data_IF_499015453699
#
_entry.id   IF_499015453699
#
_cell.length_a   1.000
_cell.length_b   1.000
_cell.length_c   1.000
_cell.angle_alpha   90.00
_cell.angle_beta   90.00
_cell.angle_gamma   90.00
#
_symmetry.space_group_name_H-M   'P 1'
#
loop_
_entity.id
_entity.type
_entity.pdbx_description
1 polymer ?
#
# COMPACT_ATOMS: atom_id res chain seq x y z
N UNK A 1 0.36 -24.42 -21.36
CA UNK A 1 0.24 -25.34 -20.08
C UNK A 1 -0.13 -26.35 -19.38
N UNK A 2 -0.75 -27.16 -20.15
CA UNK A 2 -0.77 -28.69 -19.28
C UNK A 2 0.20 -29.69 -20.09
N UNK A 3 0.91 -29.47 -20.92
CA UNK A 3 2.00 -30.17 -21.63
C UNK A 3 2.95 -30.05 -20.52
N UNK A 4 3.46 -28.32 -20.02
CA UNK A 4 4.13 -28.15 -19.62
C UNK A 4 4.69 -28.91 -18.28
N UNK A 5 3.42 -29.36 -17.61
CA UNK A 5 3.09 -29.46 -16.49
C UNK A 5 3.36 -31.64 -16.30
N UNK A 6 2.91 -31.93 -17.54
CA UNK A 6 3.64 -33.13 -18.22
C UNK A 6 5.08 -33.65 -17.89
N UNK A 7 5.86 -32.40 -18.75
CA UNK A 7 7.66 -32.60 -18.97
C UNK A 7 8.10 -32.36 -17.20
N UNK A 8 6.81 -32.21 -16.06
CA UNK A 8 7.77 -32.10 -15.05
C UNK A 8 8.12 -33.34 -13.75
N UNK A 9 8.88 -33.70 -13.48
CA UNK A 9 9.58 -34.97 -12.64
C UNK A 9 8.96 -34.92 -11.51
N UNK A 10 8.14 -36.14 -11.31
CA UNK A 10 7.68 -36.26 -9.56
C UNK A 10 8.60 -36.21 -9.03
N UNK A 11 9.79 -36.36 -8.59
CA UNK A 11 10.80 -36.53 -7.50
C UNK A 11 12.03 -35.72 -8.20
N UNK A 12 11.89 -34.55 -8.24
CA UNK A 12 12.94 -33.84 -8.21
C UNK A 12 13.39 -32.93 -7.13
N UNK A 13 14.06 -32.84 -6.44
CA UNK A 13 14.98 -32.27 -5.55
C UNK A 13 15.27 -30.68 -5.66
N UNK A 14 14.91 -30.09 -7.25
CA UNK A 14 14.26 -28.76 -7.61
C UNK A 14 12.85 -28.10 -7.87
N UNK A 15 12.67 -27.13 -7.56
CA UNK A 15 10.72 -26.39 -7.48
C UNK A 15 10.80 -26.75 -9.19
N UNK A 16 10.18 -27.40 -9.88
CA UNK A 16 9.39 -26.91 -11.00
C UNK A 16 8.87 -25.70 -11.18
N UNK A 17 9.54 -24.74 -12.13
CA UNK A 17 8.92 -23.62 -12.62
C UNK A 17 8.09 -23.24 -13.85
N UNK A 18 7.35 -22.87 -13.81
CA UNK A 18 6.68 -22.37 -15.42
C UNK A 18 6.39 -21.64 -15.84
N UNK A 19 7.44 -20.70 -16.34
CA UNK A 19 7.21 -18.97 -17.28
C UNK A 19 5.99 -19.21 -18.34
N UNK A 20 4.79 -18.62 -17.92
CA UNK A 20 3.61 -18.90 -18.58
C UNK A 20 3.43 -16.71 -19.36
N UNK A 21 3.91 -16.82 -20.58
CA UNK A 21 3.76 -15.54 -21.07
C UNK A 21 2.43 -15.15 -22.25
N UNK A 22 1.92 -14.56 -22.24
CA UNK A 22 0.63 -14.12 -23.18
C UNK A 22 0.33 -12.92 -23.52
N UNK A 23 -0.12 -12.33 -24.83
CA UNK A 23 -0.60 -10.88 -25.05
C UNK A 23 -1.97 -10.97 -25.33
N UNK A 24 -3.00 -12.08 -25.36
CA UNK A 24 -4.20 -12.16 -25.40
C UNK A 24 -5.23 -13.24 -25.02
N UNK A 25 -6.00 -12.93 -24.95
CA UNK A 25 -7.48 -14.28 -24.49
C UNK A 25 -7.10 -15.25 -25.09
N UNK A 26 -7.25 -16.73 -24.16
CA UNK A 26 -7.69 -18.01 -24.61
C UNK A 26 -8.86 -17.92 -25.99
N UNK A 27 -8.51 -18.37 -27.67
CA UNK A 27 -9.73 -18.95 -27.90
C UNK A 27 -9.28 -19.66 -29.03
N UNK A 28 -8.61 -20.59 -28.99
CA UNK A 28 -8.17 -21.89 -29.10
C UNK A 28 -8.48 -23.13 -28.32
N UNK A 29 -9.40 -24.75 -28.30
CA UNK A 29 -9.70 -25.37 -27.30
C UNK A 29 -10.37 -24.53 -26.33
N UNK A 30 -9.97 -25.18 -25.10
CA UNK A 30 -11.06 -24.65 -23.57
C UNK A 30 -10.53 -23.23 -23.37
N UNK A 31 -11.79 -22.51 -23.60
CA UNK A 31 -11.35 -20.87 -23.50
C UNK A 31 -12.63 -20.86 -22.47
N UNK A 32 -13.01 -21.02 -21.45
CA UNK A 32 -13.19 -21.16 -19.98
C UNK A 32 -12.48 -21.14 -18.79
N UNK A 33 -12.40 -19.34 -18.38
CA UNK A 33 -11.22 -19.51 -17.42
C UNK A 33 -11.51 -20.51 -16.41
N UNK A 34 -12.40 -20.36 -15.94
CA UNK A 34 -13.02 -21.45 -14.29
C UNK A 34 -12.67 -22.25 -14.85
N UNK A 35 -12.62 -23.44 -16.23
CA UNK A 35 -12.27 -24.74 -16.08
C UNK A 35 -10.64 -24.71 -16.59
N UNK A 36 -10.04 -23.55 -17.41
CA UNK A 36 -8.56 -23.40 -17.29
C UNK A 36 -7.98 -24.13 -16.03
N UNK A 37 -8.73 -23.09 -14.95
CA UNK A 37 -8.10 -22.76 -13.96
C UNK A 37 -8.17 -24.48 -12.98
N UNK A 38 -9.33 -25.24 -13.17
CA UNK A 38 -9.45 -26.31 -12.48
C UNK A 38 -8.91 -27.14 -13.57
N UNK A 39 -8.61 -27.11 -14.77
CA UNK A 39 -7.73 -28.24 -15.47
C UNK A 39 -6.04 -28.14 -14.81
N UNK A 40 -5.38 -26.81 -14.66
CA UNK A 40 -4.26 -26.65 -14.24
C UNK A 40 -4.12 -27.03 -12.81
N UNK A 41 -5.22 -26.70 -12.05
CA UNK A 41 -5.05 -27.16 -10.44
C UNK A 41 -5.14 -29.01 -10.56
N UNK A 42 -5.78 -29.59 -11.27
CA UNK A 42 -5.55 -31.15 -11.09
C UNK A 42 -4.26 -31.79 -11.80
N UNK A 43 -3.34 -30.57 -13.02
CA UNK A 43 -2.65 -31.34 -13.59
C UNK A 43 -1.21 -30.99 -12.49
N UNK A 44 -1.34 -29.98 -11.71
CA UNK A 44 -0.24 -29.42 -11.15
C UNK A 44 0.40 -30.34 -9.69
N UNK A 45 0.11 -31.80 -10.09
CA UNK A 45 0.63 -32.58 -8.97
C UNK A 45 2.03 -32.14 -8.22
N UNK A 46 2.92 -32.01 -8.87
CA UNK A 46 4.33 -31.50 -8.03
C UNK A 46 4.37 -30.03 -7.56
N UNK A 47 3.01 -29.53 -7.61
CA UNK A 47 3.54 -28.52 -7.19
C UNK A 47 4.27 -26.90 -7.74
N UNK A 48 4.40 -27.52 -9.09
CA UNK A 48 4.72 -26.29 -9.95
C UNK A 48 4.44 -25.00 -9.55
N UNK A 49 5.77 -23.87 -9.67
CA UNK A 49 5.14 -22.50 -9.48
C UNK A 49 4.78 -22.17 -11.04
N UNK A 50 3.94 -21.32 -11.04
CA UNK A 50 3.53 -20.76 -11.90
C UNK A 50 3.89 -19.23 -12.41
N UNK A 51 4.65 -18.72 -13.10
CA UNK A 51 4.87 -17.42 -13.03
C UNK A 51 4.26 -16.68 -14.49
N UNK A 52 3.58 -15.75 -14.32
CA UNK A 52 2.35 -15.44 -15.70
C UNK A 52 3.31 -14.05 -16.53
N UNK A 53 3.10 -13.55 -17.31
CA UNK A 53 3.54 -12.79 -17.76
C UNK A 53 2.34 -11.96 -19.02
N UNK A 54 1.41 -11.00 -18.57
CA UNK A 54 0.63 -10.85 -19.18
C UNK A 54 1.21 -9.18 -20.75
N UNK A 55 1.44 -9.54 -21.78
CA UNK A 55 1.12 -8.58 -22.40
C UNK A 55 0.72 -7.82 -23.40
N UNK A 56 0.45 -6.59 -23.14
CA UNK A 56 -0.35 -5.22 -23.15
C UNK A 56 -2.28 -5.43 -22.91
N UNK A 57 -3.23 -4.88 -23.65
CA UNK A 57 -4.32 -4.64 -23.52
C UNK A 57 -5.42 -6.06 -23.07
N UNK A 58 -5.22 -6.65 -23.83
CA UNK A 58 -5.76 -7.67 -24.64
C UNK A 58 -5.96 -9.09 -23.75
N UNK A 59 -5.38 -8.86 -22.32
CA UNK A 59 -5.52 -9.93 -21.70
C UNK A 59 -6.75 -10.81 -20.70
N UNK A 60 -7.00 -11.15 -19.86
CA UNK A 60 -7.81 -12.17 -18.93
C UNK A 60 -6.51 -12.01 -17.70
N UNK A 61 -7.00 -10.38 -17.02
CA UNK A 61 -6.11 -10.07 -15.98
C UNK A 61 -6.68 -10.89 -14.65
N UNK A 62 -7.85 -11.50 -14.58
CA UNK A 62 -8.76 -12.07 -13.77
C UNK A 62 -8.04 -13.91 -13.55
N UNK A 63 -8.06 -14.39 -15.10
CA UNK A 63 -7.07 -15.46 -14.97
C UNK A 63 -5.73 -15.50 -15.09
N UNK A 64 -5.38 -14.86 -15.71
CA UNK A 64 -3.75 -14.27 -14.96
C UNK A 64 -3.28 -14.39 -13.49
N UNK A 65 -3.68 -13.49 -12.85
CA UNK A 65 -3.80 -13.33 -11.54
C UNK A 65 -4.22 -14.46 -10.58
N UNK A 66 -5.58 -15.28 -11.07
CA UNK A 66 -6.16 -16.63 -10.25
C UNK A 66 -4.63 -17.56 -10.63
N UNK A 67 -4.25 -17.61 -11.63
CA UNK A 67 -3.35 -18.84 -12.12
C UNK A 67 -1.79 -18.63 -11.21
N UNK A 68 -1.55 -17.76 -11.34
CA UNK A 68 -0.18 -17.51 -10.52
C UNK A 68 -0.45 -17.66 -9.16
N UNK A 69 -1.50 -17.23 -8.83
CA UNK A 69 -1.99 -17.11 -7.16
C UNK A 69 -2.10 -18.73 -6.34
N UNK A 70 -2.92 -19.66 -7.30
CA UNK A 70 -3.07 -20.79 -7.38
C UNK A 70 -1.85 -21.46 -6.93
N UNK A 71 -1.01 -21.18 -8.06
CA UNK A 71 -0.05 -21.73 -7.96
C UNK A 71 1.37 -21.59 -7.59
N UNK A 72 1.31 -21.08 -6.60
CA UNK A 72 2.68 -20.46 -5.64
C UNK A 72 3.75 -19.65 -6.69
N UNK A 73 3.16 -18.63 -7.81
CA UNK A 73 3.92 -17.82 -8.77
C UNK A 73 3.33 -16.47 -8.58
N UNK A 74 4.04 -15.40 -9.45
CA UNK A 74 4.03 -14.32 -9.35
C UNK A 74 3.20 -13.94 -11.14
N UNK A 75 2.35 -12.75 -10.83
CA UNK A 75 1.76 -12.12 -11.77
C UNK A 75 2.52 -10.55 -12.22
N UNK A 76 3.50 -10.42 -13.36
CA UNK A 76 3.92 -9.09 -13.52
C UNK A 76 2.84 -8.91 -15.04
N UNK A 77 2.62 -7.50 -14.95
CA UNK A 77 2.33 -7.04 -16.93
C UNK A 77 2.52 -6.00 -17.27
N UNK A 78 2.91 -6.31 -18.58
CA UNK A 78 4.41 -5.38 -19.40
C UNK A 78 3.30 -4.47 -20.52
N UNK A 79 3.26 -3.37 -20.14
CA UNK A 79 2.73 -2.73 -21.36
C UNK A 79 3.89 -2.80 -22.90
N UNK A 80 2.77 -2.59 -24.11
CA UNK A 80 3.48 -2.55 -25.19
C UNK A 80 4.65 -2.06 -25.45
N UNK A 81 4.61 -0.93 -24.38
CA UNK A 81 5.71 0.08 -24.70
C UNK A 81 6.69 0.03 -23.59
N UNK A 82 6.78 -1.42 -23.13
CA UNK A 82 8.22 -1.97 -22.01
C UNK A 82 9.10 -2.96 -22.67
N UNK A 83 9.94 -3.04 -22.41
CA UNK A 83 10.99 -4.19 -22.98
C UNK A 83 10.51 -5.03 -22.77
N UNK A 84 9.73 -6.40 -23.20
CA UNK A 84 9.53 -7.49 -22.56
C UNK A 84 10.77 -8.48 -22.12
N UNK A 85 11.93 -8.28 -22.78
CA UNK A 85 12.80 -9.62 -22.87
C UNK A 85 13.39 -8.83 -21.65
N UNK A 86 13.96 -7.61 -21.50
CA UNK A 86 14.45 -6.99 -20.01
C UNK A 86 13.47 -7.44 -18.67
N UNK A 87 11.93 -7.69 -19.11
CA UNK A 87 11.44 -7.57 -18.17
C UNK A 87 11.42 -9.51 -17.15
N UNK A 88 11.54 -10.19 -18.51
CA UNK A 88 11.70 -11.53 -18.21
C UNK A 88 13.31 -11.89 -18.21
N UNK A 89 13.78 -11.27 -18.76
CA UNK A 89 15.11 -12.04 -18.48
C UNK A 89 15.46 -11.12 -16.91
N UNK A 90 15.68 -10.71 -16.52
CA UNK A 90 15.39 -9.81 -15.04
C UNK A 90 15.02 -10.87 -13.63
N UNK A 91 13.21 -11.28 -14.57
CA UNK A 91 12.73 -12.27 -13.42
C UNK A 91 13.44 -13.66 -13.25
N UNK A 92 13.48 -14.16 -14.88
CA UNK A 92 14.80 -15.32 -14.64
C UNK A 92 15.77 -15.33 -13.94
N UNK A 93 16.77 -14.36 -14.06
CA UNK A 93 17.96 -14.15 -13.21
C UNK A 93 17.77 -13.70 -11.60
N UNK A 94 16.66 -13.79 -11.23
CA UNK A 94 16.08 -13.84 -9.95
C UNK A 94 15.18 -14.98 -9.44
N UNK A 95 14.63 -15.88 -9.89
CA UNK A 95 14.25 -17.32 -9.86
C UNK A 95 15.13 -18.14 -9.99
N UNK A 96 16.01 -18.35 -10.74
CA UNK A 96 16.98 -18.83 -12.02
C UNK A 96 18.21 -20.19 -10.58
N UNK A 97 17.67 -19.48 -9.05
CA UNK A 97 18.40 -19.96 -8.53
C UNK A 97 17.85 -20.22 -7.08
N UNK A 98 16.76 -21.01 -6.91
CA UNK A 98 15.73 -20.99 -5.43
C UNK A 98 17.12 -21.66 -4.32
N UNK A 99 17.22 -21.23 -3.23
CA UNK A 99 17.73 -21.36 -2.01
C UNK A 99 16.96 -22.27 -0.79
N UNK A 100 15.84 -21.48 -0.58
CA UNK A 100 14.57 -22.24 0.28
C UNK A 100 13.25 -22.46 -0.19
N UNK A 101 12.31 -23.25 -0.22
CA UNK A 101 11.46 -23.70 -0.73
C UNK A 101 10.28 -24.40 0.28
N UNK A 102 9.06 -24.01 0.37
CA UNK A 102 8.18 -24.08 1.37
C UNK A 102 8.12 -23.79 2.51
N UNK A 103 8.50 -22.46 2.37
CA UNK A 103 8.85 -21.59 3.54
C UNK A 103 7.62 -21.48 4.76
N UNK A 104 7.48 -21.84 6.18
CA UNK A 104 6.78 -21.40 7.39
C UNK A 104 7.09 -20.77 7.77
N UNK A 105 6.43 -19.57 8.58
CA UNK A 105 6.96 -19.00 9.99
C UNK A 105 5.92 -19.18 10.83
N UNK A 106 6.55 -19.73 11.90
CA UNK A 106 6.04 -19.63 13.11
C UNK A 106 6.06 -18.84 14.25
N UNK A 107 5.33 -18.37 15.19
CA UNK A 107 5.90 -17.73 16.42
C UNK A 107 5.34 -18.34 17.63
N UNK A 108 6.25 -18.40 18.46
CA UNK A 108 5.85 -19.84 19.42
C UNK A 108 5.13 -19.01 20.43
N UNK A 109 4.00 -19.56 20.68
CA UNK A 109 3.17 -18.80 21.61
C UNK A 109 1.89 -17.41 21.48
N UNK A 110 1.68 -17.62 19.76
CA UNK A 110 1.14 -16.04 19.20
C UNK A 110 -0.93 -16.42 19.05
N UNK A 111 -0.81 -17.54 19.64
CA UNK A 111 -2.31 -17.70 19.85
C UNK A 111 -3.10 -18.09 21.74
N UNK A 112 -1.89 -17.24 22.75
CA UNK A 112 -2.09 -17.16 23.91
C UNK A 112 -2.80 -15.52 24.08
N UNK A 113 -3.73 -15.66 24.98
CA UNK A 113 -4.68 -14.29 25.27
C UNK A 113 -3.73 -12.62 25.51
N UNK A 114 -2.12 -13.61 26.17
CA UNK A 114 -1.26 -12.58 26.61
C UNK A 114 -0.43 -11.97 24.83
N UNK A 115 -0.41 -13.08 23.79
CA UNK A 115 0.30 -12.33 22.61
C UNK A 115 -0.15 -13.08 21.56
N UNK A 116 -1.06 -12.15 20.94
CA UNK A 116 -1.83 -12.76 19.46
C UNK A 116 -1.07 -11.55 18.63
N UNK A 117 -0.60 -12.74 17.09
CA UNK A 117 -0.06 -11.99 16.43
C UNK A 117 -1.36 -12.48 14.90
N UNK A 118 -1.97 -11.11 14.44
CA UNK A 118 -3.12 -11.19 13.24
C UNK A 118 -2.25 -10.39 12.40
N UNK A 119 -3.63 -10.73 10.66
CA UNK A 119 -3.22 -9.65 9.49
C UNK A 119 -2.27 -9.77 8.86
N UNK A 120 -0.70 -11.21 9.35
CA UNK A 120 0.39 -11.29 8.65
C UNK A 120 0.06 -11.38 6.82
N UNK A 121 1.07 -10.68 6.15
CA UNK A 121 1.40 -10.77 4.86
C UNK A 121 2.76 -10.82 4.55
N UNK A 122 2.76 -11.64 3.31
CA UNK A 122 2.10 -12.06 2.47
C UNK A 122 1.10 -13.62 3.29
N UNK A 123 0.01 -13.76 2.81
CA UNK A 123 -0.65 -14.95 3.07
C UNK A 123 -0.36 -16.23 3.50
N UNK A 124 0.66 -16.56 1.82
CA UNK A 124 1.26 -17.25 1.84
C UNK A 124 2.61 -16.72 1.75
N UNK A 125 3.53 -18.04 2.11
CA UNK A 125 5.45 -17.56 2.15
C UNK A 125 5.79 -18.01 0.87
N UNK A 126 6.41 -17.43 -0.10
CA UNK A 126 6.62 -18.01 -1.42
C UNK A 126 7.95 -17.91 -1.22
N UNK A 127 8.92 -19.13 -2.24
CA UNK A 127 9.93 -19.89 -1.94
C UNK A 127 10.95 -18.53 -1.91
N UNK A 128 12.05 -18.85 -1.02
CA UNK A 128 13.05 -18.08 -1.36
C UNK A 128 14.07 -17.76 -2.19
N UNK A 129 14.56 -16.86 -3.17
CA UNK A 129 15.77 -16.77 -4.44
C UNK A 129 16.77 -16.17 -3.66
N UNK A 130 17.75 -16.62 -4.47
CA UNK A 130 19.07 -16.11 -4.75
C UNK A 130 18.94 -14.75 -4.52
N UNK A 131 20.10 -13.79 -3.49
CA UNK A 131 19.08 -11.96 -4.02
C UNK A 131 18.26 -11.55 -3.67
N UNK A 132 17.01 -12.50 -3.15
CA UNK A 132 15.76 -12.07 -3.09
C UNK A 132 15.80 -11.72 -1.45
N UNK A 133 14.62 -10.82 -0.88
CA UNK A 133 15.12 -10.33 0.29
C UNK A 133 13.22 -10.68 0.43
N UNK A 134 13.28 -11.87 1.34
CA UNK A 134 11.15 -12.07 1.79
C UNK A 134 11.28 -10.82 3.28
N UNK A 135 10.15 -10.77 2.97
CA UNK A 135 9.49 -9.25 4.33
C UNK A 135 7.95 -9.92 4.29
N UNK A 136 8.03 -10.01 5.74
CA UNK A 136 6.41 -10.26 6.68
C UNK A 136 6.71 -9.45 7.43
N UNK A 137 5.05 -8.61 7.28
CA UNK A 137 4.70 -7.56 7.92
C UNK A 137 3.33 -8.35 8.43
N UNK A 138 3.40 -7.88 9.93
CA UNK A 138 2.06 -8.40 10.56
C UNK A 138 1.50 -7.50 11.64
N UNK A 139 0.64 -7.68 12.42
CA UNK A 139 -0.39 -6.83 13.59
C UNK A 139 -0.03 -7.50 15.05
N UNK A 140 0.42 -7.16 15.74
CA UNK A 140 0.16 -7.54 17.21
C UNK A 140 -0.32 -7.26 18.45
N UNK A 141 -0.83 -8.23 19.41
CA UNK A 141 -1.01 -7.68 21.11
C UNK A 141 -0.20 -8.37 21.76
N UNK A 142 0.16 -7.66 22.94
CA UNK A 142 0.90 -7.82 23.98
C UNK A 142 2.10 -7.51 23.30
N UNK A 143 2.87 -7.93 24.69
CA UNK A 143 4.54 -7.44 24.33
C UNK A 143 5.55 -8.44 24.93
N UNK A 144 6.91 -8.81 25.05
CA UNK A 144 7.67 -9.81 25.36
C UNK A 144 8.44 -9.96 24.45
N UNK A 145 9.61 -11.04 24.85
CA UNK A 145 10.08 -11.68 23.52
C UNK A 145 9.70 -13.20 23.45
N UNK A 146 9.72 -13.02 21.99
CA UNK A 146 8.98 -14.55 21.68
C UNK A 146 10.42 -15.26 20.74
N UNK A 147 10.66 -16.32 20.39
CA UNK A 147 10.66 -17.71 19.99
C UNK A 147 10.59 -17.16 18.53
N UNK A 148 10.55 -16.74 17.19
CA UNK A 148 10.24 -16.76 15.57
C UNK A 148 11.16 -17.95 15.42
N UNK A 149 10.27 -18.70 14.41
CA UNK A 149 11.00 -19.94 13.75
C UNK A 149 10.22 -19.87 12.65
N UNK A 150 11.39 -20.31 11.42
CA UNK A 150 11.03 -20.01 10.09
C UNK A 150 11.88 -21.93 9.45
N UNK A 151 10.83 -22.26 9.13
CA UNK A 151 11.58 -23.51 8.56
C UNK A 151 11.25 -23.68 6.90
N UNK A 152 11.52 -24.66 6.36
CA UNK A 152 11.00 -25.06 4.97
C UNK A 152 12.19 -26.03 4.28
N UNK A 153 12.24 -26.07 2.78
CA UNK A 153 13.20 -26.88 2.20
C UNK A 153 14.42 -26.10 1.95
N UNK A 154 15.94 -27.01 1.94
CA UNK A 154 16.94 -26.56 1.50
C UNK A 154 17.52 -27.75 0.51
N UNK A 155 17.59 -27.65 -0.58
CA UNK A 155 17.82 -28.82 -1.88
C UNK A 155 17.30 -29.95 -1.26
N UNK A 156 15.69 -29.80 -0.98
CA UNK A 156 15.27 -31.49 -0.44
C UNK A 156 14.92 -31.87 1.20
N UNK A 157 16.12 -31.04 1.81
CA UNK A 157 15.89 -31.29 3.41
C UNK A 157 15.17 -30.74 4.08
N UNK A 158 14.89 -30.92 5.28
CA UNK A 158 14.45 -29.76 6.01
C UNK A 158 15.00 -29.01 6.95
N UNK A 159 14.67 -27.89 6.56
CA UNK A 159 15.87 -26.74 7.23
C UNK A 159 15.01 -26.04 7.80
N UNK A 160 15.16 -25.68 9.27
CA UNK A 160 14.77 -25.15 10.24
C UNK A 160 15.53 -23.95 11.00
N UNK A 161 15.16 -23.30 11.24
CA UNK A 161 16.51 -21.81 12.34
C UNK A 161 14.82 -20.82 12.97
N UNK A 162 15.63 -20.82 13.98
CA UNK A 162 14.70 -20.15 15.37
C UNK A 162 15.78 -19.22 16.03
N UNK A 163 14.95 -17.92 15.92
CA UNK A 163 15.35 -16.35 16.14
C UNK A 163 14.81 -15.86 17.40
N UNK A 164 15.45 -15.11 18.45
CA UNK A 164 14.68 -14.81 19.05
C UNK A 164 14.55 -13.42 18.66
N UNK A 165 13.07 -12.53 19.31
CA UNK A 165 12.80 -11.44 18.67
C UNK A 165 11.71 -10.79 19.62
N UNK A 166 12.21 -9.34 20.15
CA UNK A 166 11.76 -8.64 21.23
C UNK A 166 10.10 -7.70 20.36
N UNK A 167 9.10 -7.96 21.02
CA UNK A 167 7.68 -7.25 20.85
C UNK A 167 7.55 -6.12 22.07
N UNK A 168 8.25 -4.77 21.70
CA UNK A 168 7.83 -4.21 22.61
C UNK A 168 6.11 -3.31 22.37
N UNK A 169 5.96 -2.79 23.14
CA UNK A 169 4.26 -2.13 23.26
C UNK A 169 4.66 -0.80 22.29
N UNK A 170 5.87 0.03 22.62
CA UNK A 170 5.89 0.76 21.77
C UNK A 170 7.32 1.05 21.51
N UNK A 171 7.01 1.24 19.99
CA UNK A 171 8.10 1.27 18.97
C UNK A 171 8.83 2.46 18.12
N UNK A 172 9.20 3.11 18.20
CA UNK A 172 9.30 4.79 16.90
C UNK A 172 10.25 4.11 15.70
N UNK A 173 11.60 3.37 16.11
CA UNK A 173 12.88 3.18 15.66
C UNK A 173 11.99 2.69 13.93
N UNK A 174 11.22 2.11 13.95
CA UNK A 174 10.60 1.73 12.51
C UNK A 174 9.25 2.50 12.58
N UNK A 175 9.30 3.66 12.01
CA UNK A 175 8.25 4.20 11.62
C UNK A 175 7.78 4.14 10.14
N UNK A 176 8.39 3.06 9.25
CA UNK A 176 8.03 2.80 8.18
C UNK A 176 7.05 1.53 8.04
N UNK A 177 6.94 0.51 9.05
CA UNK A 177 6.70 -0.75 9.28
C UNK A 177 4.77 -0.65 9.09
N UNK A 178 4.21 0.44 9.98
CA UNK A 178 2.88 0.65 9.67
C UNK A 178 2.63 0.62 8.00
N UNK A 179 3.34 1.78 7.56
CA UNK A 179 2.30 1.82 6.37
C UNK A 179 2.98 1.07 5.09
N UNK A 180 3.78 -0.20 5.08
CA UNK A 180 4.21 -1.04 4.74
C UNK A 180 3.52 -2.23 4.90
N UNK A 181 2.71 -1.92 6.06
CA UNK A 181 1.38 -3.09 6.60
C UNK A 181 0.18 -2.76 5.91
N UNK A 182 -0.20 -1.67 5.80
CA UNK A 182 -1.11 -0.77 5.57
C UNK A 182 -1.09 -1.21 3.88
N UNK A 183 -0.24 -0.90 3.05
CA UNK A 183 0.01 -1.12 1.51
C UNK A 183 -0.67 -2.50 1.32
N UNK A 184 0.28 -3.47 2.13
CA UNK A 184 -0.07 -4.91 1.73
C UNK A 184 -1.59 -5.29 2.24
N UNK A 185 -1.81 -4.80 3.30
CA UNK A 185 -3.24 -5.01 3.86
C UNK A 185 -4.64 -4.49 2.62
N UNK A 186 -4.45 -3.65 2.06
CA UNK A 186 -4.98 -2.73 0.75
C UNK A 186 -5.16 -3.32 -0.20
N UNK A 187 -3.93 -3.85 -0.34
CA UNK A 187 -3.83 -5.07 -1.86
C UNK A 187 -4.40 -6.20 -1.95
N UNK A 188 -4.43 -7.03 -0.51
CA UNK A 188 -5.46 -8.06 -0.21
C UNK A 188 -6.84 -7.96 0.27
N UNK A 189 -7.37 -6.75 0.48
CA UNK A 189 -8.42 -6.21 0.40
C UNK A 189 -9.16 -6.10 -1.02
N UNK A 190 -8.27 -5.47 -1.99
CA UNK A 190 -8.49 -4.90 -3.32
C UNK A 190 -8.51 -6.42 -4.18
N UNK A 191 -7.41 -6.55 -4.19
CA UNK A 191 -7.42 -8.93 -4.40
C UNK A 191 -9.31 -9.17 -3.97
N UNK A 192 -9.15 -9.60 -2.84
CA UNK A 192 -10.76 -9.82 -2.58
C UNK A 192 -11.66 -9.21 -3.05
N UNK A 193 -12.61 -8.08 -3.13
CA UNK A 193 -12.56 -6.67 -3.76
C UNK A 193 -13.10 -7.56 -5.54
N UNK A 194 -11.85 -7.71 -6.21
CA UNK A 194 -11.81 -7.85 -7.61
C UNK A 194 -12.27 -9.68 -7.29
N UNK A 195 -11.90 -10.76 -6.96
CA UNK A 195 -12.31 -11.72 -7.00
C UNK A 195 -13.48 -12.38 -6.59
N UNK A 196 -14.20 -11.84 -5.55
CA UNK A 196 -15.07 -11.99 -4.78
C UNK A 196 -16.28 -10.82 -5.40
N UNK A 197 -16.26 -9.84 -5.46
CA UNK A 197 -16.94 -8.30 -5.74
C UNK A 197 -17.14 -7.79 -4.85
N UNK A 198 -17.24 -6.37 -4.85
CA UNK A 198 -17.43 -4.91 -3.73
C UNK A 198 -18.67 -5.71 -2.56
N UNK A 199 -17.62 -5.29 -1.36
CA UNK A 199 -18.29 -6.22 -0.28
C UNK A 199 -18.54 -4.24 0.32
N UNK A 200 -19.38 -3.76 0.96
CA UNK A 200 -19.33 -2.38 2.17
C UNK A 200 -18.01 -2.24 3.00
N UNK A 201 -18.16 -3.51 3.65
CA UNK A 201 -16.73 -3.57 4.72
C UNK A 201 -15.47 -3.55 4.24
N UNK A 202 -15.43 -4.69 2.88
CA UNK A 202 -13.69 -4.54 2.16
C UNK A 202 -13.72 -3.21 2.06
N UNK A 203 -13.99 -2.45 1.02
CA UNK A 203 -13.93 -1.31 0.61
C UNK A 203 -14.32 -0.09 1.90
N UNK A 204 -15.17 -0.24 2.62
CA UNK A 204 -14.70 0.34 3.80
C UNK A 204 -13.62 0.77 4.87
N UNK A 205 -12.82 -0.76 5.08
CA UNK A 205 -11.47 -0.65 5.13
C UNK A 205 -10.45 -0.11 4.53
N UNK A 206 -10.44 -0.42 3.02
CA UNK A 206 -9.62 0.08 2.10
C UNK A 206 -9.63 1.83 2.51
N UNK A 207 -11.11 2.61 2.48
CA UNK A 207 -10.65 3.93 2.38
C UNK A 207 -10.52 4.08 3.94
N UNK A 208 -10.58 2.77 5.02
CA UNK A 208 -10.02 4.00 6.19
C UNK A 208 -8.31 3.69 6.14
N UNK A 209 -7.94 2.89 5.88
CA UNK A 209 -6.58 2.49 5.76
C UNK A 209 -6.00 3.93 4.59
N UNK A 210 -6.15 3.72 3.44
CA UNK A 210 -5.80 4.76 2.82
C UNK A 210 -6.16 6.17 3.09
N UNK A 211 -7.05 6.69 3.82
CA UNK A 211 -7.12 8.04 4.54
C UNK A 211 -5.99 7.57 5.43
N UNK A 212 -6.05 7.02 6.33
CA UNK A 212 -5.10 6.69 7.99
C UNK A 212 -3.46 7.14 7.12
N UNK A 213 -2.97 6.28 5.98
CA UNK A 213 -1.58 6.03 5.59
C UNK A 213 -1.11 7.01 4.35
N UNK A 214 -2.92 7.74 4.15
CA UNK A 214 -1.65 8.67 2.41
C UNK A 214 -1.79 7.56 1.35
N UNK A 215 -2.62 6.65 1.19
CA UNK A 215 -2.31 5.59 0.31
C UNK A 215 -3.16 5.98 -0.97
N UNK A 216 -2.64 5.45 -2.46
CA UNK A 216 -3.52 6.33 -3.23
C UNK A 216 -4.93 4.51 -3.87
N UNK A 217 -5.67 4.90 -3.91
CA UNK A 217 -6.53 3.39 -3.80
C UNK A 217 -7.45 3.92 -5.04
N UNK A 218 -8.33 3.06 -5.85
CA UNK A 218 -9.61 3.35 -6.54
C UNK A 218 -10.35 3.66 -5.71
N UNK A 219 -11.09 3.47 -4.32
CA UNK A 219 -11.85 3.64 -3.28
C UNK A 219 -11.34 5.27 -2.82
N UNK A 220 -9.89 6.11 -2.90
CA UNK A 220 -9.45 6.95 -2.77
C UNK A 220 -9.58 8.15 -3.25
N UNK A 221 -10.38 8.07 -4.19
CA UNK A 221 -10.05 9.82 -5.41
C UNK A 221 -9.68 11.06 -4.23
N UNK A 222 -8.48 10.90 -4.06
CA UNK A 222 -7.90 12.15 -2.31
C UNK A 222 -9.09 13.11 -2.69
N UNK A 223 -9.18 12.86 -2.02
CA UNK A 223 -9.41 14.33 -0.76
C UNK A 223 -9.27 15.88 -1.13
N UNK A 224 -10.12 15.67 -2.52
CA UNK A 224 -10.34 17.31 -2.72
C UNK A 224 -11.27 17.83 -1.47
N UNK A 225 -10.90 18.09 -0.12
CA UNK A 225 -11.67 18.98 0.71
C UNK A 225 -11.43 20.05 -0.63
N UNK A 226 -12.71 19.96 -1.08
CA UNK A 226 -13.41 21.58 -1.26
C UNK A 226 -13.75 21.93 0.35
N UNK A 227 -13.92 23.19 0.49
CA UNK A 227 -14.14 23.63 2.32
C UNK A 227 -15.03 23.38 2.29
N UNK A 228 -15.66 22.36 3.19
CA UNK A 228 -15.96 21.39 3.20
C UNK A 228 -16.50 21.83 4.79
N UNK A 229 -16.77 22.67 5.04
CA UNK A 229 -17.24 23.51 6.05
C UNK A 229 -18.58 22.88 6.87
N UNK A 230 -18.63 21.52 6.42
CA UNK A 230 -20.13 20.77 6.29
C UNK A 230 -19.38 19.42 7.69
N UNK A 231 -18.26 19.70 8.10
CA UNK A 231 -17.82 18.42 8.75
C UNK A 231 -18.18 19.08 10.40
N UNK A 232 -17.93 20.43 10.83
CA UNK A 232 -17.46 21.51 11.85
C UNK A 232 -18.84 22.11 12.04
N UNK A 233 -19.85 21.35 12.03
CA UNK A 233 -21.53 21.93 13.21
C UNK A 233 -21.86 23.72 12.60
N UNK A 234 -21.84 24.30 10.99
CA UNK A 234 -22.20 24.84 11.00
C UNK A 234 -23.06 25.28 9.97
N UNK A 235 -24.48 25.28 9.53
CA UNK A 235 -25.55 25.84 8.57
C UNK A 235 -24.67 26.74 7.82
N UNK A 236 -24.10 26.49 7.02
CA UNK A 236 -24.01 27.60 5.79
C UNK A 236 -25.19 27.26 4.47
N UNK A 237 -25.87 28.55 3.79
CA UNK A 237 -26.36 28.01 2.53
C UNK A 237 -26.16 27.22 1.51
N UNK A 238 -26.83 27.73 0.50
CA UNK A 238 -26.72 26.88 -0.89
C UNK A 238 -25.50 27.23 -1.71
N UNK A 239 -24.06 27.11 -1.85
CA UNK A 239 -23.51 27.65 -2.88
C UNK A 239 -23.49 26.06 -3.81
N UNK A 240 -23.87 26.19 -4.98
CA UNK A 240 -23.13 25.13 -5.98
C UNK A 240 -21.86 25.20 -6.42
N UNK A 241 -21.75 24.39 -5.50
CA UNK A 241 -20.01 24.26 -5.59
C UNK A 241 -19.23 23.59 -6.94
N UNK A 242 -19.09 24.27 -8.25
CA UNK A 242 -18.00 23.21 -9.27
C UNK A 242 -16.66 22.84 -8.69
N UNK A 243 -16.48 21.42 -8.83
CA UNK A 243 -15.46 20.77 -8.78
C UNK A 243 -14.81 21.54 -9.67
N UNK A 244 -13.51 22.27 -8.98
CA UNK A 244 -12.13 22.35 -9.38
C UNK A 244 -11.71 21.08 -10.18
N UNK A 245 -10.94 21.92 -11.55
CA UNK A 245 -10.56 20.94 -12.41
C UNK A 245 -9.73 19.56 -12.02
N UNK A 246 -8.85 20.10 -10.80
CA UNK A 246 -8.46 19.19 -10.15
C UNK A 246 -8.93 18.03 -9.39
N UNK A 247 -10.13 18.68 -8.87
CA UNK A 247 -10.87 17.26 -8.31
C UNK A 247 -11.50 16.50 -9.41
N UNK A 248 -11.98 17.01 -10.31
CA UNK A 248 -12.71 16.59 -11.52
C UNK A 248 -11.38 15.43 -12.19
N UNK A 249 -10.79 15.98 -12.55
CA UNK A 249 -9.33 15.03 -13.16
C UNK A 249 -9.26 14.09 -11.91
N UNK A 250 -9.18 14.11 -10.72
CA UNK A 250 -9.01 12.74 -9.70
C UNK A 250 -9.78 11.93 -9.39
N UNK A 251 -11.31 12.55 -9.95
CA UNK A 251 -12.49 11.81 -9.52
C UNK A 251 -12.83 10.99 -10.39
N UNK A 252 -12.55 11.55 -11.62
CA UNK A 252 -12.12 10.68 -13.08
C UNK A 252 -11.27 9.36 -13.08
N UNK A 253 -10.29 9.97 -12.64
CA UNK A 253 -8.70 8.73 -12.65
C UNK A 253 -9.38 7.78 -11.48
N UNK A 254 -10.11 8.31 -10.34
CA UNK A 254 -10.42 6.77 -9.23
C UNK A 254 -11.39 6.32 -9.88
N UNK A 255 -12.62 7.06 -10.68
CA UNK A 255 -13.86 6.13 -11.81
C UNK A 255 -13.01 5.49 -12.02
N UNK A 256 -12.13 5.51 -12.93
CA UNK A 256 -11.27 4.61 -14.41
C UNK A 256 -10.42 3.54 -13.68
N UNK A 257 -10.36 3.75 -12.33
CA UNK A 257 -9.68 2.53 -11.74
C UNK A 257 -10.87 1.91 -11.03
N UNK A 258 -11.56 2.55 -10.50
CA UNK A 258 -12.97 1.41 -10.05
C UNK A 258 -13.67 0.30 -11.21
N UNK A 259 -13.31 0.93 -12.55
CA UNK A 259 -13.73 0.58 -13.56
C UNK A 259 -12.89 -0.77 -13.55
N UNK A 260 -11.63 -0.39 -13.70
CA UNK A 260 -10.39 -1.49 -13.98
C UNK A 260 -10.07 -2.46 -12.64
N UNK A 261 -10.70 -2.34 -11.71
CA UNK A 261 -10.51 -3.19 -10.58
C UNK A 261 -11.79 -4.35 -11.01
N UNK A 262 -12.88 -3.91 -11.57
CA UNK A 262 -13.62 -4.44 -12.03
C UNK A 262 -14.09 -5.41 -13.07
N UNK A 263 -13.17 -4.62 -13.86
CA UNK A 263 -12.80 -5.78 -15.21
C UNK A 263 -12.12 -6.38 -15.23
N UNK A 264 -11.95 -7.94 -16.08
CA UNK A 264 -10.74 -8.48 -16.57
C UNK A 264 -10.03 -7.96 -17.88
N UNK A 265 -10.12 -6.79 -18.71
CA UNK A 265 -9.79 -7.18 -19.64
C UNK A 265 -9.67 -5.07 -19.91
N UNK A 266 -8.97 -5.16 -20.81
CA UNK A 266 -8.05 -3.61 -21.08
C UNK A 266 -7.39 -3.02 -20.68
N UNK A 267 -6.95 -1.64 -21.21
CA UNK A 267 -5.86 -1.40 -20.70
C UNK A 267 -6.09 -0.48 -18.68
N UNK A 268 -7.59 -0.07 -18.51
CA UNK A 268 -7.30 0.37 -17.39
C UNK A 268 -7.90 -1.43 -16.42
N UNK A 269 -7.72 -2.14 -16.38
CA UNK A 269 -7.83 -3.62 -16.29
C UNK A 269 -6.67 -4.00 -15.33
N UNK A 270 -5.79 -4.14 -16.48
CA UNK A 270 -4.33 -4.37 -16.72
C UNK A 270 -3.52 -3.26 -16.11
N UNK A 271 -3.74 -2.10 -16.21
CA UNK A 271 -3.34 -1.01 -15.32
C UNK A 271 -3.41 -1.45 -13.86
N UNK A 272 -4.46 -1.65 -13.43
CA UNK A 272 -5.02 -2.02 -11.75
C UNK A 272 -4.30 -3.57 -11.24
N UNK A 273 -4.27 -4.34 -12.39
CA UNK A 273 -3.95 -5.28 -12.27
C UNK A 273 -2.38 -5.23 -11.66
N UNK A 274 -1.53 -4.85 -12.73
CA UNK A 274 -0.02 -4.13 -12.42
C UNK A 274 -0.03 -3.62 -11.16
N UNK A 275 -0.85 -2.88 -10.76
CA UNK A 275 -0.42 -1.72 -10.06
C UNK A 275 -0.71 -2.56 -8.78
N UNK A 276 -1.61 -3.67 -8.50
CA UNK A 276 -2.06 -5.01 -7.77
C UNK A 276 -1.00 -5.53 -7.45
N UNK A 277 -0.57 -6.06 -8.56
CA UNK A 277 0.67 -6.67 -8.37
C UNK A 277 1.81 -6.53 -8.43
N UNK A 278 2.27 -5.09 -8.39
CA UNK A 278 3.52 -4.19 -7.64
C UNK A 278 2.69 -3.70 -6.32
N UNK A 279 1.69 -3.97 -5.40
CA UNK A 279 1.58 -3.44 -4.08
C UNK A 279 1.83 -4.97 -3.32
N UNK A 280 1.47 -6.29 -3.82
CA UNK A 280 1.32 -7.16 -3.18
C UNK A 280 3.61 -7.19 -3.56
N UNK A 281 4.06 -7.09 -4.76
CA UNK A 281 5.38 -7.39 -4.61
C UNK A 281 5.90 -6.35 -4.00
N UNK A 282 5.78 -5.28 -3.03
CA UNK A 282 6.47 -3.75 -3.10
C UNK A 282 7.24 -3.78 -2.00
N UNK A 283 8.06 -5.05 -1.99
CA UNK A 283 9.21 -5.27 -0.42
C UNK A 283 10.26 -5.70 -1.76
N UNK A 284 10.26 -5.10 -2.62
CA UNK A 284 11.73 -5.13 -3.66
C UNK A 284 13.09 -4.34 -2.78
N UNK A 285 14.09 -4.97 -3.26
CA UNK A 285 15.50 -4.90 -2.45
C UNK A 285 15.95 -3.55 -2.33
N UNK A 286 15.33 -2.35 -3.40
CA UNK A 286 15.90 -0.97 -3.51
C UNK A 286 14.60 0.15 -2.68
N UNK A 287 13.58 -0.92 -1.91
CA UNK A 287 12.12 0.17 -1.27
C UNK A 287 13.16 -0.04 0.34
N UNK A 288 13.88 -0.88 0.70
CA UNK A 288 13.77 -1.27 2.08
C UNK A 288 14.39 0.24 3.34
N UNK A 289 15.22 1.13 2.35
CA UNK A 289 15.56 2.37 3.06
C UNK A 289 13.71 3.22 3.32
N UNK A 290 13.08 3.10 2.48
CA UNK A 290 11.73 3.79 2.51
C UNK A 290 10.84 3.08 2.90
N UNK A 291 10.07 1.57 3.38
CA UNK A 291 9.08 0.72 3.45
C UNK A 291 8.58 1.31 2.17
N UNK A 292 6.97 0.77 2.21
CA UNK A 292 6.15 0.95 0.67
C UNK A 292 6.49 2.46 0.18
N UNK A 293 6.93 3.45 0.37
CA UNK A 293 7.18 4.89 0.42
C UNK A 293 7.70 4.83 -1.26
N UNK A 294 8.82 4.01 -1.93
CA UNK A 294 9.06 3.53 -3.13
C UNK A 294 7.51 2.74 -4.30
N UNK A 295 6.61 2.48 -3.50
CA UNK A 295 5.33 2.15 -4.49
C UNK A 295 4.20 3.21 -4.32
N UNK A 296 4.06 4.04 -3.01
CA UNK A 296 3.49 5.30 -2.64
C UNK A 296 4.36 6.29 -4.03
N UNK A 297 5.16 6.90 -3.74
CA UNK A 297 5.80 7.73 -5.28
C UNK A 297 5.73 7.36 -6.55
N UNK A 298 6.26 6.38 -6.91
CA UNK A 298 5.50 5.52 -8.55
C UNK A 298 4.41 5.71 -8.70
N UNK A 299 3.10 5.42 -7.83
CA UNK A 299 1.55 5.94 -8.01
C UNK A 299 1.13 7.26 -7.99
N UNK A 300 2.05 8.06 -7.32
CA UNK A 300 1.61 9.58 -7.30
C UNK A 300 1.88 10.03 -8.12
N UNK A 301 3.32 9.93 -8.68
CA UNK A 301 4.16 10.42 -10.06
C UNK A 301 3.14 9.62 -11.02
N UNK A 302 2.43 8.84 -11.27
CA UNK A 302 1.64 8.19 -12.62
C UNK A 302 0.59 8.75 -12.60
N UNK A 303 -0.33 8.99 -11.14
CA UNK A 303 -1.35 9.66 -11.01
C UNK A 303 -1.21 11.49 -11.78
N UNK A 304 -0.23 12.06 -11.25
CA UNK A 304 0.33 13.55 -11.50
C UNK A 304 0.58 13.31 -12.81
N UNK A 305 1.24 12.63 -13.76
CA UNK A 305 1.24 12.23 -15.03
C UNK A 305 -0.30 12.50 -15.75
N UNK A 306 -1.09 12.21 -15.17
CA UNK A 306 -2.19 11.04 -15.85
C UNK A 306 -3.29 12.63 -16.01
N UNK A 307 -3.23 13.38 -14.65
CA UNK A 307 -4.16 14.18 -14.40
C UNK A 307 -4.03 15.51 -14.20
N UNK A 308 -2.24 16.01 -14.35
CA UNK A 308 -1.79 17.32 -14.04
C UNK A 308 -1.99 17.74 -12.42
N UNK A 309 -2.38 17.00 -11.95
CA UNK A 309 -2.73 17.29 -10.25
C UNK A 309 -1.69 16.96 -9.42
N UNK A 310 -0.80 17.78 -8.87
CA UNK A 310 0.52 17.19 -7.86
C UNK A 310 0.05 16.86 -6.41
N UNK A 311 0.13 16.22 -6.44
CA UNK A 311 -0.72 15.44 -5.30
C UNK A 311 0.37 15.33 -4.03
N UNK A 312 1.35 15.60 -4.29
CA UNK A 312 2.21 15.53 -3.14
C UNK A 312 2.04 17.33 -2.25
N UNK A 313 1.74 17.98 -3.32
CA UNK A 313 1.09 19.50 -2.47
C UNK A 313 -0.61 19.45 -1.60
N UNK A 314 -0.95 18.75 -1.71
CA UNK A 314 -2.31 17.95 -0.47
C UNK A 314 -1.80 17.00 0.55
N UNK A 315 -0.85 15.77 0.34
CA UNK A 315 -0.39 14.95 1.14
C UNK A 315 0.76 15.05 1.45
N UNK A 316 1.44 14.96 2.64
CA UNK A 316 2.63 14.97 3.07
C UNK A 316 2.91 13.48 3.94
N UNK A 317 3.81 12.72 4.38
CA UNK A 317 4.47 11.90 5.62
C UNK A 317 5.40 12.55 5.54
N UNK A 318 5.36 12.26 7.11
CA UNK A 318 6.39 12.65 8.05
C UNK A 318 6.43 10.97 9.13
N UNK A 319 7.59 10.41 9.16
CA UNK A 319 7.93 9.65 9.88
C UNK A 319 6.73 8.71 9.51
N UNK A 320 5.43 7.94 10.40
CA UNK A 320 5.02 7.00 10.82
C UNK A 320 3.87 7.96 10.11
N UNK A 321 3.38 9.46 10.23
CA UNK A 321 2.41 10.13 10.02
C UNK A 321 2.01 10.13 8.57
N UNK A 322 0.95 10.49 8.79
CA UNK A 322 0.18 10.96 6.50
C UNK A 322 -0.19 12.81 7.38
N UNK A 323 -0.04 13.52 6.71
CA UNK A 323 -0.68 14.97 6.91
C UNK A 323 -1.76 15.24 5.23
N UNK A 324 -2.66 15.98 5.87
CA UNK A 324 -3.69 16.65 4.81
C UNK A 324 -3.26 17.47 4.98
N UNK A 325 -3.28 18.53 3.73
CA UNK A 325 -3.74 20.53 3.37
C UNK A 325 -5.18 20.58 3.70
N UNK A 326 -5.75 21.41 4.18
CA UNK A 326 -7.29 21.56 4.00
C UNK A 326 -7.31 23.43 4.63
N UNK A 327 -7.61 24.10 2.98
CA UNK A 327 -7.27 25.40 2.82
C UNK A 327 -5.99 25.89 3.36
N UNK A 328 -5.65 26.15 4.50
CA UNK A 328 -3.97 26.64 4.72
C UNK A 328 -3.46 25.83 5.73
N UNK A 329 -4.29 24.86 6.28
CA UNK A 329 -3.75 24.04 7.59
C UNK A 329 -3.31 22.15 7.65
N UNK A 330 -2.63 22.11 8.05
CA UNK A 330 -2.27 21.04 7.60
C UNK A 330 -2.86 19.72 8.79
N UNK A 331 -3.44 18.81 8.24
CA UNK A 331 -4.33 18.38 9.68
C UNK A 331 -3.64 16.56 9.56
N UNK A 332 -3.55 16.06 10.53
CA UNK A 332 -2.97 14.55 10.87
C UNK A 332 -4.12 13.80 10.60
N UNK A 333 -3.54 12.44 9.80
CA UNK A 333 -4.65 11.55 9.23
C UNK A 333 -5.32 11.02 10.23
N UNK A 334 -4.76 10.66 11.56
CA UNK A 334 -5.38 10.70 13.13
C UNK A 334 -6.60 11.74 13.91
N UNK A 335 -6.31 12.93 13.46
CA UNK A 335 -7.38 13.37 13.18
C UNK A 335 -8.81 13.16 13.42
N UNK A 336 -9.95 13.54 14.69
CA UNK A 336 -11.16 13.36 14.54
C UNK A 336 -11.47 14.54 15.48
N UNK A 337 -12.40 15.21 15.02
CA UNK A 337 -12.94 16.47 15.73
C UNK A 337 -13.92 16.21 16.76
N UNK A 338 -14.60 15.12 16.40
CA UNK A 338 -15.59 14.56 17.01
C UNK A 338 -14.96 13.61 18.43
N UNK A 339 -13.90 13.49 18.43
CA UNK A 339 -13.12 12.43 19.46
C UNK A 339 -12.04 13.89 19.88
N UNK A 340 -11.58 14.56 19.73
CA UNK A 340 -10.20 15.09 20.04
C UNK A 340 -10.70 16.65 19.59
N UNK A 341 -10.44 17.20 20.99
CA UNK A 341 -10.18 18.67 20.99
C UNK A 341 -8.82 19.07 21.46
N UNK A 342 -8.50 20.32 20.35
CA UNK A 342 -7.07 20.39 20.18
C UNK A 342 -6.99 21.57 21.03
N UNK A 343 -5.58 21.28 21.96
CA UNK A 343 -5.02 22.48 22.56
C UNK A 343 -3.86 23.24 21.49
N UNK A 344 -5.12 24.18 21.50
CA UNK A 344 -4.22 25.61 20.49
C UNK A 344 -3.16 26.26 21.16
N UNK A 345 -1.52 26.35 20.11
CA UNK A 345 -0.51 26.59 20.65
C UNK A 345 -0.54 27.89 19.40
N UNK A 346 0.12 29.34 20.11
CA UNK A 346 0.50 30.16 18.94
C UNK A 346 1.95 29.12 18.67
N UNK A 347 2.48 29.49 17.01
CA UNK A 347 3.61 29.62 16.39
C UNK A 347 4.45 30.08 17.14
N UNK A 348 5.67 29.53 17.65
CA UNK A 348 6.62 30.43 17.95
C UNK A 348 6.62 30.83 19.64
N UNK A 349 4.94 30.36 19.94
CA UNK A 349 5.09 31.35 21.55
C UNK A 349 6.08 30.41 22.73
N UNK A 350 5.98 31.15 23.68
CA UNK A 350 6.65 30.18 25.04
C UNK A 350 6.17 28.73 25.31
N UNK A 351 4.85 28.63 24.99
CA UNK A 351 4.32 27.60 25.07
C UNK A 351 4.52 26.65 23.86
N UNK A 352 4.73 27.19 22.94
CA UNK A 352 5.58 25.85 21.58
C UNK A 352 6.46 25.77 21.84
N UNK A 353 7.88 26.20 22.78
CA UNK A 353 9.26 26.06 22.80
C UNK A 353 8.88 24.99 23.84
N UNK A 354 7.97 25.21 25.15
CA UNK A 354 7.67 24.28 26.02
C UNK A 354 7.63 22.64 25.45
N UNK A 355 6.36 22.97 24.53
CA UNK A 355 5.43 21.85 24.20
C UNK A 355 6.74 20.96 22.78
N UNK A 356 7.99 21.78 22.61
CA UNK A 356 8.89 21.21 21.73
C UNK A 356 10.12 20.64 22.98
N UNK A 357 9.99 21.01 23.83
CA UNK A 357 11.05 20.63 24.95
C UNK A 357 10.13 19.96 25.98
N UNK A 358 9.25 19.58 25.80
CA UNK A 358 8.35 18.34 26.91
C UNK A 358 8.48 17.20 25.71
N UNK A 359 8.32 17.69 24.63
CA UNK A 359 7.83 16.43 23.62
C UNK A 359 8.61 16.51 21.86
N UNK A 360 10.36 16.66 22.16
CA UNK A 360 10.77 16.52 20.86
C UNK A 360 10.35 15.79 19.65
N UNK A 361 9.57 14.88 19.82
CA UNK A 361 9.12 13.82 18.62
C UNK A 361 8.09 14.82 17.66
N UNK A 362 7.33 15.84 18.13
CA UNK A 362 6.79 16.33 17.62
C UNK A 362 7.18 17.38 17.04
N UNK A 363 8.68 17.84 16.97
CA UNK A 363 9.27 18.92 16.22
C UNK A 363 9.19 18.45 14.20
N UNK A 364 9.37 17.16 14.14
CA UNK A 364 9.41 16.80 12.60
C UNK A 364 8.04 17.07 12.34
N UNK A 365 6.79 16.86 13.07
CA UNK A 365 5.33 17.70 12.44
C UNK A 365 5.12 18.56 11.82
N UNK A 366 5.52 19.20 13.57
CA UNK A 366 5.24 21.25 13.39
C UNK A 366 6.36 22.13 12.07
N UNK A 367 7.70 21.15 11.11
CA UNK A 367 8.23 21.86 10.33
C UNK A 367 7.43 21.86 9.39
N UNK A 368 6.15 21.23 8.97
CA UNK A 368 5.14 21.44 7.98
C UNK A 368 4.65 22.86 7.80
N UNK A 369 4.57 23.51 8.80
CA UNK A 369 4.27 25.05 8.48
C UNK A 369 3.83 25.67 9.90
N UNK A 370 3.11 26.84 9.34
CA UNK A 370 2.82 27.51 10.89
C UNK A 370 1.16 27.54 11.06
N UNK A 371 0.56 26.52 10.67
CA UNK A 371 -0.64 25.95 10.89
C UNK A 371 -0.49 24.37 10.79
N UNK A 372 -0.68 23.72 11.85
CA UNK A 372 -0.66 22.78 11.69
C UNK A 372 -1.31 21.59 12.66
N UNK A 373 -1.99 21.02 12.59
CA UNK A 373 -3.13 19.88 14.02
C UNK A 373 -2.10 18.30 13.75
N UNK A 374 -1.87 17.97 15.09
CA UNK A 374 -0.91 16.97 15.09
C UNK A 374 -1.85 16.11 16.59
N UNK A 375 -1.97 14.91 16.21
CA UNK A 375 -2.37 13.92 17.45
C UNK A 375 -1.31 13.10 17.83
N UNK A 376 -0.88 13.12 19.03
CA UNK A 376 0.12 12.48 20.08
C UNK A 376 -0.55 11.86 21.10
N UNK A 377 -0.49 10.79 20.89
CA UNK A 377 -0.86 9.62 22.28
C UNK A 377 -2.27 10.27 22.36
N UNK A 378 -3.03 10.20 21.77
CA UNK A 378 -4.40 10.76 21.61
C UNK A 378 -4.99 12.00 22.23
N UNK A 379 -4.23 13.25 22.37
CA UNK A 379 -4.10 14.40 22.07
C UNK A 379 -3.78 15.02 21.03
N UNK A 380 -4.62 16.14 20.36
CA UNK A 380 -4.19 16.81 19.57
C UNK A 380 -4.00 18.60 19.96
N UNK A 381 -2.89 18.91 18.92
CA UNK A 381 -2.76 20.37 19.32
C UNK A 381 -2.72 20.59 18.45
N UNK A 382 -3.19 22.36 17.98
CA UNK A 382 -3.64 23.22 16.71
C UNK A 382 -2.39 23.97 16.74
N UNK A 383 -1.60 24.47 15.84
CA UNK A 383 -0.62 25.21 16.14
C UNK A 383 -1.36 26.35 15.07
N UNK A 384 -1.55 27.45 15.55
CA UNK A 384 -1.97 28.41 14.52
C UNK A 384 -1.28 29.55 14.54
N UNK A 385 -1.14 30.52 13.23
CA UNK A 385 -0.44 31.28 12.52
C UNK A 385 -0.08 32.71 13.80
N UNK A 386 0.84 33.43 14.13
CA UNK A 386 0.74 34.36 14.79
C UNK A 386 0.16 35.48 13.89
N UNK A 387 -1.14 36.13 14.01
CA UNK A 387 -1.66 37.27 12.92
C UNK A 387 -0.92 38.63 13.58
N UNK A 388 -0.60 38.42 14.59
CA UNK A 388 0.12 39.60 15.25
C UNK A 388 1.14 40.38 14.65
N UNK A 389 1.68 40.65 13.52
CA UNK A 389 2.21 41.63 12.87
C UNK A 389 1.80 42.27 11.25
N UNK A 390 0.68 42.12 10.65
CA UNK A 390 0.12 42.61 9.58
C UNK A 390 -0.13 44.25 9.91
N UNK A 391 -1.47 43.76 11.13
CA UNK A 391 -1.72 45.61 11.61
C UNK A 391 -1.05 46.23 11.85
N UNK A 392 0.65 46.28 12.05
CA UNK A 392 1.28 47.38 12.29
C UNK A 392 2.00 47.94 10.98
N UNK A 393 1.80 47.01 9.67
CA UNK A 393 2.14 48.42 8.74
C UNK A 393 1.32 48.85 8.33
N UNK A 394 0.26 48.67 8.70
CA UNK A 394 -1.21 49.39 7.76
C UNK A 394 -1.58 50.69 8.72
N UNK A 395 -0.87 50.46 10.03
CA UNK A 395 -1.28 51.82 11.04
C UNK A 395 0.18 52.77 11.18
N UNK A 396 1.41 51.66 10.35
CA UNK A 396 2.52 52.95 10.28
C UNK A 396 2.51 53.71 9.02
N UNK A 397 1.31 53.49 7.89
CA UNK A 397 1.43 53.76 7.04
C UNK A 397 0.39 54.84 6.87
N UNK A 398 -0.27 54.84 7.63
CA UNK A 398 -1.75 56.02 7.75
C UNK A 398 -1.22 57.38 8.98
N UNK A 399 0.28 56.34 9.58
CA UNK A 399 0.58 57.89 10.25
C UNK A 399 2.01 58.83 10.01
N UNK A 400 2.16 58.47 8.65
CA UNK A 400 3.04 59.12 7.85
C UNK A 400 2.08 60.16 6.30
N UNK A 401 0.71 60.05 6.60
CA UNK A 401 -0.08 60.71 5.67
C UNK A 401 -0.82 61.75 6.83
N UNK A 402 -0.54 62.14 7.77
CA UNK A 402 -1.28 63.58 8.52
C UNK A 402 -0.50 64.33 8.36
#
# INVERSE_FOLDING_TARGET
MLTALSMAKERSERPFMIIFLTDGEPTAGEDDPAKILENVAKANKVRARIFVFGVGSEVNTKLLDLLAEKNHGLVDYIERTEAVNARVTNFYNKVSSPVLSELNLEILGQNKPEFEVYQMYPRELPDLFRGMQLMVVGRYHGAGVKAVRLSGKLLGKTWEQEYEMRFPRHDESNDFVPRTWAVQRIADLLTQIRLKGEKPELKGEVVALARRFGILTPYTSYLVMEDTRSRFGRPVGPVVERPSIALRALKEAAWKAQEGLKKDKGTNAVREAKKLARMKQAMAPAAVSTGGGAFVKNEAEDLERRTGVKITRFVKTIGAKTFYLIGDTWYDASYDPKKHKPIKVKFLSDKYLELLTRRPEIAKYLSLGKKVVVVVEGKAYEIVADEGKRKKEEDTKEEQTK
#
